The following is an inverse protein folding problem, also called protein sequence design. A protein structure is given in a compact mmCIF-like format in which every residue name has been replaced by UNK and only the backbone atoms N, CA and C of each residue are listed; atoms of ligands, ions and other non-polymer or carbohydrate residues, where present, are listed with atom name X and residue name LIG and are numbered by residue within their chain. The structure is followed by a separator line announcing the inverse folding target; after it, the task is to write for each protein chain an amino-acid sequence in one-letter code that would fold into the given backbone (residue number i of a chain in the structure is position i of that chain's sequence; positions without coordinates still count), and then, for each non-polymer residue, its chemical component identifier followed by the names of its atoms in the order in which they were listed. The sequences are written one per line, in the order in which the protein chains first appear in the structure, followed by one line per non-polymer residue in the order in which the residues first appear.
data_IF_769833067535
#
_entry.id   IF_769833067535
#
_cell.length_a   1.000
_cell.length_b   1.000
_cell.length_c   1.000
_cell.angle_alpha   90.00
_cell.angle_beta   90.00
_cell.angle_gamma   90.00
#
_symmetry.space_group_name_H-M   'P 1'
#
loop_
_entity.id
_entity.type
_entity.pdbx_description
1 polymer ?
#
# COMPACT_ATOMS: atom_id res chain seq x y z
N UNK A 1 11.67 -15.51 -1.49
CA UNK A 1 11.39 -15.08 -2.16
C UNK A 1 10.98 -16.20 -3.52
N UNK A 2 10.68 -17.37 -3.10
CA UNK A 2 10.31 -18.28 -3.96
C UNK A 2 8.62 -18.05 -4.07
N UNK A 3 8.06 -17.73 -3.32
CA UNK A 3 6.09 -17.38 -3.13
C UNK A 3 6.24 -16.51 -3.78
N UNK A 4 7.01 -14.99 -3.89
CA UNK A 4 6.31 -13.98 -5.16
C UNK A 4 5.56 -14.37 -6.14
N UNK A 5 5.95 -15.34 -7.00
CA UNK A 5 5.11 -15.81 -8.75
C UNK A 5 3.84 -16.11 -8.25
N UNK A 6 3.86 -17.01 -6.84
CA UNK A 6 2.61 -17.95 -6.18
C UNK A 6 1.55 -16.73 -6.08
N UNK A 7 2.16 -15.74 -5.20
CA UNK A 7 1.54 -14.81 -4.84
C UNK A 7 0.67 -13.65 -5.65
N UNK A 8 1.50 -13.27 -6.56
CA UNK A 8 1.32 -12.44 -7.91
C UNK A 8 0.24 -13.01 -8.49
N UNK A 9 0.14 -14.74 -8.59
CA UNK A 9 -0.62 -15.06 -9.92
C UNK A 9 -2.07 -15.42 -8.32
N UNK A 10 -2.18 -15.53 -7.80
CA UNK A 10 -3.16 -15.84 -6.58
C UNK A 10 -3.79 -14.01 -6.55
N UNK A 11 -3.04 -13.13 -6.65
CA UNK A 11 -3.82 -11.87 -6.66
C UNK A 11 -4.12 -11.48 -7.84
N UNK A 12 -3.42 -11.91 -9.12
CA UNK A 12 -4.16 -11.37 -10.02
C UNK A 12 -4.90 -11.72 -10.36
N UNK A 13 -5.06 -13.86 -10.16
CA UNK A 13 -7.07 -14.17 -10.64
C UNK A 13 -8.23 -13.72 -9.44
N UNK A 14 -7.50 -13.55 -8.52
CA UNK A 14 -8.62 -13.03 -7.31
C UNK A 14 -9.22 -11.80 -7.70
N UNK A 15 -8.50 -10.99 -8.34
CA UNK A 15 -8.83 -9.22 -8.91
C UNK A 15 -9.15 -8.99 -10.32
N UNK A 16 -8.89 -10.00 -10.97
CA UNK A 16 -9.52 -10.47 -12.66
C UNK A 16 -10.90 -10.72 -12.58
N UNK A 17 -11.48 -11.87 -11.69
CA UNK A 17 -12.28 -12.31 -11.18
C UNK A 17 -13.69 -11.42 -10.58
N UNK A 18 -12.83 -10.47 -9.65
CA UNK A 18 -13.79 -9.32 -9.24
C UNK A 18 -14.39 -8.18 -9.75
N UNK A 19 -12.73 -7.82 -10.63
CA UNK A 19 -13.02 -6.90 -11.41
C UNK A 19 -13.69 -7.10 -13.24
N UNK A 20 -13.92 -8.37 -13.35
CA UNK A 20 -14.54 -9.04 -14.61
C UNK A 20 -13.43 -8.82 -15.73
N UNK A 21 -12.35 -8.67 -15.19
CA UNK A 21 -11.17 -8.08 -16.06
C UNK A 21 -10.50 -9.56 -16.75
N UNK A 22 -10.05 -9.98 -17.91
CA UNK A 22 -9.44 -10.92 -18.45
C UNK A 22 -7.71 -10.71 -18.57
N UNK A 23 -7.06 -10.91 -17.73
CA UNK A 23 -5.88 -10.68 -17.55
C UNK A 23 -4.87 -12.39 -17.96
N UNK A 24 -4.02 -12.19 -18.99
CA UNK A 24 -4.00 -13.73 -20.13
C UNK A 24 -2.34 -13.96 -19.60
N UNK A 25 -1.67 -12.54 -19.16
CA UNK A 25 -0.21 -12.58 -19.35
C UNK A 25 0.53 -11.41 -18.60
N UNK A 26 1.20 -11.78 -17.64
CA UNK A 26 2.42 -10.87 -16.69
C UNK A 26 3.42 -10.88 -17.63
N UNK A 27 4.27 -9.48 -17.91
CA UNK A 27 5.14 -9.52 -18.39
C UNK A 27 6.43 -10.36 -17.57
N UNK A 28 7.50 -10.47 -17.90
CA UNK A 28 8.50 -11.13 -16.70
C UNK A 28 9.26 -10.28 -16.37
N UNK A 29 9.57 -9.39 -16.91
CA UNK A 29 10.05 -8.53 -16.57
C UNK A 29 9.45 -7.32 -15.01
N UNK A 30 7.90 -7.40 -15.08
CA UNK A 30 7.50 -7.45 -13.75
C UNK A 30 7.60 -8.57 -12.43
N UNK A 31 7.84 -9.71 -12.89
CA UNK A 31 8.56 -10.97 -12.00
C UNK A 31 9.72 -10.99 -11.53
N UNK A 32 10.53 -10.21 -12.57
CA UNK A 32 11.96 -10.10 -12.29
C UNK A 32 12.12 -9.30 -11.19
N UNK A 33 11.73 -8.17 -11.62
CA UNK A 33 11.79 -6.84 -10.73
C UNK A 33 11.29 -6.96 -8.88
N UNK A 34 9.42 -7.74 -9.30
CA UNK A 34 9.47 -8.07 -7.51
C UNK A 34 9.80 -9.16 -6.74
N UNK A 35 10.58 -9.95 -7.89
CA UNK A 35 11.67 -11.12 -6.57
C UNK A 35 12.54 -10.15 -6.38
N UNK A 36 13.29 -8.96 -6.89
CA UNK A 36 14.07 -8.39 -6.63
C UNK A 36 13.83 -7.29 -5.34
N UNK A 37 12.41 -6.84 -5.64
CA UNK A 37 12.22 -5.68 -4.21
C UNK A 37 12.35 -6.09 -2.63
N UNK A 38 12.47 -5.49 -2.12
CA UNK A 38 13.00 -5.54 -0.52
C UNK A 38 11.73 -5.31 0.17
N UNK A 39 9.95 -5.65 -0.26
CA UNK A 39 8.61 -5.33 0.41
C UNK A 39 8.84 -4.78 1.75
N UNK A 40 9.24 -3.61 1.92
CA UNK A 40 9.01 -3.52 3.70
C UNK A 40 7.43 -3.17 4.27
N UNK A 41 6.56 -3.55 3.49
CA UNK A 41 5.56 -3.29 4.40
C UNK A 41 4.50 -4.85 4.25
N UNK A 42 4.99 -5.77 3.53
CA UNK A 42 4.74 -7.38 3.67
C UNK A 42 3.90 -7.91 2.16
N UNK A 43 3.12 -8.73 2.24
CA UNK A 43 2.19 -9.27 1.33
C UNK A 43 1.11 -8.39 0.73
N UNK A 44 0.78 -7.46 1.73
CA UNK A 44 -0.20 -6.34 1.66
C UNK A 44 0.36 -5.15 0.22
N UNK A 45 1.31 -4.42 0.26
CA UNK A 45 2.03 -4.05 -0.56
C UNK A 45 2.06 -4.63 -2.35
N UNK A 46 2.43 -6.10 -2.16
CA UNK A 46 2.27 -6.84 -3.47
C UNK A 46 0.99 -6.92 -3.75
N UNK A 47 -0.09 -6.95 -2.87
CA UNK A 47 -1.29 -7.43 -2.89
C UNK A 47 -2.24 -5.66 -4.34
N UNK A 48 -2.06 -4.84 -3.26
CA UNK A 48 -2.34 -3.19 -3.68
C UNK A 48 -1.54 -3.34 -5.06
N UNK A 49 -0.58 -3.28 -5.14
CA UNK A 49 0.52 -3.00 -6.62
C UNK A 49 -0.47 -4.33 -7.58
N UNK A 50 -0.86 -5.58 -7.83
CA UNK A 50 -1.20 -5.95 -8.29
C UNK A 50 -2.49 -5.46 -8.66
N UNK A 51 -3.62 -5.12 -7.71
CA UNK A 51 -5.22 -4.62 -7.32
C UNK A 51 -4.46 -3.58 -8.61
N UNK A 52 -3.57 -2.19 -8.09
CA UNK A 52 -3.65 -1.39 -9.06
C UNK A 52 -3.20 -1.27 -10.58
N UNK A 53 -2.51 -2.36 -11.02
CA UNK A 53 -2.29 -2.71 -12.51
C UNK A 53 -3.13 -3.51 -12.93
N UNK A 54 -3.90 -4.34 -11.96
CA UNK A 54 -5.38 -4.51 -13.10
C UNK A 54 -6.47 -3.76 -13.47
N UNK A 55 -6.56 -2.63 -12.56
CA UNK A 55 -7.23 -1.29 -12.72
C UNK A 55 -6.52 -1.09 -13.96
N UNK A 56 -5.86 -0.56 -14.73
CA UNK A 56 -4.68 0.53 -15.03
C UNK A 56 -4.49 -0.35 -16.64
N UNK A 57 -4.50 -1.85 -16.52
CA UNK A 57 -4.55 -2.50 -17.81
C UNK A 57 -5.51 -2.49 -18.83
N UNK A 58 -5.09 -2.18 -19.50
CA UNK A 58 -6.72 -2.24 -20.93
C UNK A 58 -6.66 -3.35 -21.47
N UNK A 59 -4.98 -4.05 -22.20
CA UNK A 59 -4.95 -4.87 -22.88
C UNK A 59 -5.17 -6.43 -22.38
N UNK A 60 -5.50 -7.00 -21.50
CA UNK A 60 -5.76 -7.85 -20.73
C UNK A 60 -4.00 -8.53 -20.09
N UNK A 61 -2.90 -7.43 -20.15
CA UNK A 61 -1.59 -8.39 -20.22
C UNK A 61 -1.11 -6.99 -19.02
N UNK A 62 -0.17 -7.68 -17.94
CA UNK A 62 0.48 -6.66 -16.67
C UNK A 62 2.05 -6.21 -17.13
N UNK A 63 2.45 -4.87 -17.60
CA UNK A 63 3.64 -4.42 -18.04
C UNK A 63 4.14 -3.86 -16.77
N UNK A 64 5.57 -3.27 -16.91
CA UNK A 64 6.23 -2.65 -15.54
C UNK A 64 5.34 -1.49 -15.47
N UNK A 65 4.90 -0.89 -16.71
CA UNK A 65 4.11 0.55 -16.21
C UNK A 65 2.86 0.41 -15.78
N UNK A 66 2.23 -1.20 -15.83
CA UNK A 66 0.98 -0.93 -14.78
C UNK A 66 1.24 -1.46 -13.71
N UNK A 67 2.18 -1.24 -13.01
CA UNK A 67 2.60 -1.46 -11.83
C UNK A 67 3.40 -0.26 -11.56
N UNK A 68 3.61 0.68 -12.43
CA UNK A 68 4.43 1.70 -12.15
C UNK A 68 5.85 1.17 -11.66
N UNK A 69 6.60 -0.19 -12.02
CA UNK A 69 7.88 0.15 -11.89
C UNK A 69 8.74 1.20 -12.23
N UNK A 70 9.19 2.29 -12.02
CA UNK A 70 10.03 2.94 -12.87
C UNK A 70 11.44 2.38 -12.35
N UNK A 71 12.45 1.57 -13.24
CA UNK A 71 13.34 1.08 -13.82
C UNK A 71 14.10 0.72 -12.14
N UNK A 72 13.80 0.01 -11.60
CA UNK A 72 14.22 -0.31 -10.34
C UNK A 72 15.62 -0.42 -10.46
N UNK A 73 16.39 -1.28 -11.15
CA UNK A 73 17.53 -1.37 -11.31
C UNK A 73 18.15 0.00 -11.57
N UNK A 74 18.75 0.80 -11.10
CA UNK A 74 20.08 1.50 -10.44
C UNK A 74 19.46 2.56 -9.43
N UNK A 75 19.41 2.73 -8.37
CA UNK A 75 20.47 3.09 -6.99
C UNK A 75 20.06 2.48 -5.49
N UNK A 76 20.88 2.72 -5.35
CA UNK A 76 21.09 2.64 -3.56
C UNK A 76 21.00 3.84 -3.43
N UNK A 77 19.99 4.48 -3.05
CA UNK A 77 19.38 6.08 -2.75
C UNK A 77 18.03 6.08 -2.22
N UNK A 78 17.97 6.49 -1.25
CA UNK A 78 15.76 6.63 -0.98
C UNK A 78 16.13 8.03 -1.55
N UNK A 79 14.82 7.90 -2.61
CA UNK A 79 14.45 9.23 -3.16
C UNK A 79 12.50 9.29 -2.93
N UNK A 80 12.15 10.24 -2.06
CA UNK A 80 10.99 10.76 -2.29
C UNK A 80 9.88 10.15 -3.47
N UNK A 81 9.51 8.96 -3.39
CA UNK A 81 8.12 8.62 -3.93
C UNK A 81 7.34 9.80 -3.00
N UNK A 82 6.96 11.01 -3.30
CA UNK A 82 6.19 12.12 -3.10
C UNK A 82 4.83 11.83 -3.77
N UNK A 83 4.99 10.64 -4.87
CA UNK A 83 3.84 10.66 -5.50
C UNK A 83 3.06 9.51 -4.73
N UNK A 84 2.11 10.04 -4.17
CA UNK A 84 1.07 9.53 -3.06
C UNK A 84 0.44 8.12 -3.55
N UNK A 85 0.70 7.11 -1.91
CA UNK A 85 0.06 6.41 -1.78
C UNK A 85 -1.53 6.80 -2.07
N UNK A 86 -2.10 6.66 -3.24
CA UNK A 86 -3.43 7.35 -3.39
C UNK A 86 -4.82 6.17 -3.16
N UNK A 87 -3.99 5.68 -2.14
CA UNK A 87 -5.09 4.61 -1.16
C UNK A 87 -5.61 5.78 0.04
N UNK A 88 -6.68 5.97 -0.04
CA UNK A 88 -7.72 6.84 0.65
C UNK A 88 -7.59 6.45 2.20
N UNK A 89 -7.80 4.53 2.54
CA UNK A 89 -7.25 4.06 3.98
C UNK A 89 -5.91 4.34 3.90
N UNK A 90 -5.06 4.00 3.53
CA UNK A 90 -3.76 3.89 3.83
C UNK A 90 -3.22 6.21 4.02
N UNK A 91 -3.55 6.58 3.50
CA UNK A 91 -3.60 8.50 3.95
C UNK A 91 -4.36 8.52 4.77
N UNK A 92 -5.38 8.05 5.06
CA UNK A 92 -5.96 8.28 6.46
C UNK A 92 -5.41 7.89 7.60
N UNK A 93 -5.12 6.33 7.65
CA UNK A 93 -4.45 5.88 8.69
C UNK A 93 -2.90 6.32 9.14
N UNK A 94 -1.96 6.95 7.73
CA UNK A 94 -0.98 7.96 7.99
C UNK A 94 -0.95 8.83 8.55
N UNK A 95 -2.43 9.80 8.22
CA UNK A 95 -2.12 10.65 8.80
C UNK A 95 -3.05 10.71 10.47
N UNK A 96 -3.26 9.67 10.76
CA UNK A 96 -3.84 9.16 12.03
C UNK A 96 -2.96 9.36 12.89
N UNK A 97 -1.93 8.07 12.53
CA UNK A 97 -0.33 8.04 13.48
C UNK A 97 0.29 9.34 13.73
N UNK A 98 0.48 10.43 12.18
CA UNK A 98 1.38 11.32 12.30
C UNK A 98 0.62 12.17 13.69
N UNK A 99 -0.37 12.18 13.39
CA UNK A 99 -1.58 13.58 14.76
C UNK A 99 -1.52 12.90 16.04
N UNK A 100 -1.11 11.72 16.30
CA UNK A 100 -1.17 10.60 17.20
C UNK A 100 -0.19 11.09 18.25
N UNK A 101 1.32 10.78 16.86
CA UNK A 101 2.84 11.56 16.96
C UNK A 101 3.08 12.56 17.65
N UNK A 102 2.29 13.63 17.11
CA UNK A 102 2.33 15.18 16.93
C UNK A 102 1.40 15.33 18.33
N UNK A 103 0.78 14.80 18.74
CA UNK A 103 -0.11 14.95 19.97
C UNK A 103 0.13 14.40 21.29
N UNK A 104 1.77 13.60 21.16
CA UNK A 104 2.31 12.98 22.48
C UNK A 104 1.49 12.33 22.72
N UNK A 105 0.99 11.38 21.73
CA UNK A 105 -0.05 10.40 22.41
C UNK A 105 -1.51 10.54 22.45
N UNK A 106 -2.29 12.09 22.97
CA UNK A 106 -3.03 12.44 23.13
C UNK A 106 -4.30 12.39 22.17
N UNK A 107 -5.08 11.85 22.31
CA UNK A 107 -6.00 11.31 21.58
C UNK A 107 -7.26 12.40 21.40
N UNK A 108 -7.40 13.28 22.44
CA UNK A 108 -8.10 14.33 21.83
C UNK A 108 -7.63 15.33 21.55
N UNK A 109 -6.33 15.54 21.70
CA UNK A 109 -5.10 16.80 20.80
C UNK A 109 -5.02 16.01 19.32
N UNK A 110 -4.75 15.02 18.77
CA UNK A 110 -4.78 14.79 18.04
C UNK A 110 -5.95 14.33 16.93
N UNK A 111 -7.13 13.94 17.29
CA UNK A 111 -8.44 14.78 16.63
C UNK A 111 -8.77 16.36 16.44
N UNK A 112 -8.03 17.20 17.13
CA UNK A 112 -8.14 18.39 16.69
C UNK A 112 -7.06 19.10 15.51
N UNK A 113 -6.12 18.37 15.82
CA UNK A 113 -4.69 18.07 14.85
C UNK A 113 -5.43 17.96 13.30
N UNK A 114 -6.57 17.08 13.42
CA UNK A 114 -7.12 16.31 12.35
C UNK A 114 -8.45 16.83 11.64
N UNK A 115 -8.75 17.67 12.50
CA UNK A 115 -10.63 18.71 12.43
C UNK A 115 -11.33 17.95 12.40
N UNK A 116 -11.23 16.65 13.16
CA UNK A 116 -12.43 16.00 13.32
C UNK A 116 -12.99 15.64 14.93
N UNK A 117 -13.65 14.97 15.31
CA UNK A 117 -14.32 14.88 16.47
C UNK A 117 -13.67 13.35 16.90
N UNK A 118 -13.48 13.91 18.76
CA UNK A 118 -12.91 12.88 19.51
C UNK A 118 -13.46 11.22 19.00
N UNK A 119 -14.75 11.51 18.48
CA UNK A 119 -15.64 9.93 18.63
C UNK A 119 -15.16 9.32 17.21
N UNK A 120 -15.00 10.35 16.18
CA UNK A 120 -14.63 9.95 14.73
C UNK A 120 -13.12 9.59 14.23
N UNK A 121 -12.30 9.96 15.42
CA UNK A 121 -11.01 9.07 15.90
C UNK A 121 -10.92 8.01 16.29
N UNK A 122 -11.43 7.84 17.30
CA UNK A 122 -11.56 6.47 18.07
C UNK A 122 -12.40 5.75 17.35
N UNK A 123 -13.29 5.30 16.72
CA UNK A 123 -13.67 4.44 15.40
C UNK A 123 -12.71 4.31 14.34
N UNK A 124 -12.00 5.14 13.79
CA UNK A 124 -11.01 5.20 13.14
C UNK A 124 -9.98 4.60 13.68
N UNK A 125 -9.11 4.97 15.12
CA UNK A 125 -8.18 3.85 15.51
C UNK A 125 -8.82 2.44 15.63
N UNK A 126 -10.03 2.14 15.86
CA UNK A 126 -10.91 0.81 16.09
C UNK A 126 -10.57 0.12 14.58
N UNK A 127 -10.81 1.43 13.29
CA UNK A 127 -10.91 0.32 12.23
C UNK A 127 -9.82 -0.33 11.91
N UNK A 128 -8.68 0.54 11.88
CA UNK A 128 -7.21 0.33 11.86
C UNK A 128 -6.35 -0.38 12.43
N UNK A 129 -6.85 -1.11 13.64
CA UNK A 129 -6.60 -1.54 14.72
C UNK A 129 -5.39 -1.07 14.86
N UNK A 130 -5.08 0.49 15.13
CA UNK A 130 -4.01 0.86 15.58
C UNK A 130 -3.48 0.58 17.35
N UNK A 131 -2.64 0.59 17.59
CA UNK A 131 -1.86 0.62 19.08
C UNK A 131 -0.76 1.40 19.66
N UNK A 132 -0.87 2.20 20.40
CA UNK A 132 -0.25 3.14 20.26
C UNK A 132 0.49 3.04 22.09
N UNK A 133 1.34 2.86 22.01
CA UNK A 133 2.09 2.25 23.40
C UNK A 133 3.08 3.76 24.01
N UNK A 134 2.65 4.34 25.23
CA UNK A 134 3.14 5.56 25.41
C UNK A 134 4.01 4.44 26.26
N UNK A 135 5.87 5.13 25.85
CA UNK A 135 7.17 4.82 26.24
C UNK A 135 7.01 5.95 27.49
N UNK A 136 6.42 5.38 28.82
CA UNK A 136 6.88 6.37 29.79
C UNK A 136 8.87 6.00 30.08
N UNK A 137 9.25 7.38 29.74
CA UNK A 137 10.49 7.25 30.14
C UNK A 137 10.58 8.07 31.10
#
# INVERSE_FOLDING_TARGET
KEDIPLLINYFVDDFSKKMNKKITRIDKEVIDTLMDYSFPGNVRELRNMVERAIILSDSGRLSADDFQIDKVSKKISHPNNNFEVLDLNVLERNAIIKAIHQANFNKSAAAKLLNISFQALDRRIKKYKLVFEKRLG
#
